data_IF_729925524116
#
_entry.id   IF_729925524116
#
_cell.length_a   1.000
_cell.length_b   1.000
_cell.length_c   1.000
_cell.angle_alpha   90.00
_cell.angle_beta   90.00
_cell.angle_gamma   90.00
#
_symmetry.space_group_name_H-M   'P 1'
#
loop_
_entity.id
_entity.type
_entity.pdbx_description
1 polymer ?
#
# COMPACT_ATOMS: atom_id res chain seq x y z
N UNK A 1 8.36 -3.76 -7.31
CA UNK A 1 6.89 -3.50 -6.87
C UNK A 1 6.58 -4.93 -6.44
N UNK A 2 6.42 -5.65 -5.69
CA UNK A 2 6.07 -6.97 -5.56
C UNK A 2 4.49 -6.84 -5.07
N UNK A 3 3.54 -7.97 -5.43
CA UNK A 3 2.26 -8.21 -5.78
C UNK A 3 2.10 -9.22 -4.31
N UNK A 4 0.78 -8.51 -3.60
CA UNK A 4 0.64 -9.41 -1.81
C UNK A 4 -0.29 -10.61 -1.95
N UNK A 5 -0.03 -11.51 -2.36
CA UNK A 5 -0.50 -12.81 -2.66
C UNK A 5 -0.65 -13.83 -1.44
N UNK A 6 0.21 -14.05 -0.55
CA UNK A 6 0.58 -14.52 0.16
C UNK A 6 0.82 -14.02 2.40
N UNK A 7 0.76 -14.62 3.07
CA UNK A 7 0.90 -14.01 4.51
C UNK A 7 2.67 -13.46 4.06
N UNK A 8 3.44 -14.71 3.76
CA UNK A 8 5.11 -14.41 4.01
C UNK A 8 5.32 -13.74 2.71
N UNK A 9 4.64 -12.83 2.29
CA UNK A 9 5.34 -11.86 1.01
C UNK A 9 4.93 -10.56 1.63
N UNK A 10 4.07 -11.07 2.39
CA UNK A 10 2.99 -9.26 3.34
C UNK A 10 4.38 -9.57 4.89
N UNK A 11 4.77 -10.37 5.39
CA UNK A 11 5.97 -10.28 6.45
C UNK A 11 7.27 -10.13 5.81
N UNK A 12 7.40 -10.67 4.67
CA UNK A 12 8.96 -10.24 4.29
C UNK A 12 8.83 -8.69 3.74
N UNK A 13 7.89 -8.21 2.99
CA UNK A 13 7.59 -6.89 2.78
C UNK A 13 7.62 -6.16 4.29
N UNK A 14 7.06 -6.04 5.06
CA UNK A 14 6.98 -5.34 6.30
C UNK A 14 8.62 -5.65 6.94
N UNK A 15 9.17 -6.61 7.48
CA UNK A 15 10.39 -6.96 7.39
C UNK A 15 11.48 -5.71 7.47
N UNK A 16 11.43 -5.25 5.63
CA UNK A 16 11.56 -4.34 4.95
C UNK A 16 11.46 -2.76 5.69
N UNK A 17 10.69 -2.84 6.33
CA UNK A 17 10.27 -1.54 6.99
C UNK A 17 10.77 -1.12 8.01
N UNK A 18 11.40 -1.95 8.62
CA UNK A 18 12.89 -1.59 9.53
C UNK A 18 13.96 -0.93 9.03
N UNK A 19 14.17 -1.06 8.13
CA UNK A 19 16.02 -0.15 7.28
C UNK A 19 15.40 1.28 6.10
N UNK A 20 14.07 0.40 5.42
CA UNK A 20 13.63 0.55 4.10
C UNK A 20 12.10 1.73 4.59
N UNK A 21 11.66 2.96 3.78
CA UNK A 21 10.39 3.33 3.59
C UNK A 21 9.63 2.27 3.11
N UNK A 22 8.91 1.68 3.30
CA UNK A 22 7.96 0.76 2.23
C UNK A 22 6.67 1.33 2.35
N UNK A 23 5.87 1.18 1.08
CA UNK A 23 4.28 1.13 0.74
C UNK A 23 4.02 0.59 0.12
N UNK A 24 2.77 0.42 0.94
CA UNK A 24 1.77 -0.67 0.68
C UNK A 24 0.26 -0.54 0.23
N UNK A 25 -0.06 -0.81 -1.53
CA UNK A 25 -1.20 -0.17 -1.78
C UNK A 25 -2.13 -1.29 -1.42
N UNK A 26 -3.52 -0.93 -1.67
CA UNK A 26 -4.99 -1.85 -1.26
C UNK A 26 -5.66 -1.50 -2.67
N UNK A 27 -5.63 -2.38 -3.55
CA UNK A 27 -6.50 -2.50 -5.14
C UNK A 27 -7.38 -2.67 -4.79
N UNK A 28 -8.63 -2.36 -5.47
CA UNK A 28 -9.83 -2.60 -5.61
C UNK A 28 -10.60 -3.01 -6.98
N UNK A 29 -9.82 -4.00 -7.84
CA UNK A 29 -10.28 -3.57 -9.06
C UNK A 29 -11.02 -3.90 -10.44
N UNK A 30 -12.64 -3.67 -9.29
CA UNK A 30 -13.92 -3.57 -9.81
C UNK A 30 -14.26 -2.18 -9.21
N UNK A 31 -13.65 -1.60 -8.81
CA UNK A 31 -14.07 0.40 -7.99
C UNK A 31 -13.52 0.92 -8.93
N UNK A 32 -13.72 1.73 -9.77
CA UNK A 32 -13.64 3.01 -10.40
C UNK A 32 -12.44 4.01 -9.48
N UNK A 33 -12.90 4.15 -8.67
CA UNK A 33 -12.52 5.48 -7.22
C UNK A 33 -10.90 4.63 -6.79
N UNK A 34 -10.71 2.79 -7.31
CA UNK A 34 -9.50 2.38 -6.55
C UNK A 34 -8.72 2.29 -7.74
N UNK A 35 -9.24 2.16 -8.90
CA UNK A 35 -8.43 2.47 -10.49
C UNK A 35 -7.62 3.65 -10.78
N UNK A 36 -8.55 4.77 -10.26
CA UNK A 36 -8.05 5.99 -10.43
C UNK A 36 -6.92 6.29 -9.02
N UNK A 37 -7.37 6.02 -8.09
CA UNK A 37 -5.84 6.08 -6.99
C UNK A 37 -4.83 5.01 -7.47
N UNK A 38 -4.71 3.86 -8.05
CA UNK A 38 -4.11 3.31 -8.61
C UNK A 38 -2.85 3.91 -9.79
N UNK A 39 -3.51 4.56 -10.70
CA UNK A 39 -3.00 5.51 -11.42
C UNK A 39 -1.98 6.08 -11.18
N UNK A 40 -2.68 7.38 -9.82
CA UNK A 40 -1.80 7.99 -9.08
C UNK A 40 -0.74 7.50 -8.25
N UNK A 41 -0.64 5.97 -7.60
CA UNK A 41 0.51 5.33 -7.04
C UNK A 41 1.18 4.65 -8.44
N UNK A 42 0.96 4.57 -9.17
CA UNK A 42 1.93 3.88 -10.71
C UNK A 42 2.59 5.34 -10.92
N UNK A 43 2.47 6.33 -11.10
CA UNK A 43 2.84 7.47 -11.54
C UNK A 43 3.86 8.07 -10.63
N UNK A 44 3.52 7.81 -9.11
CA UNK A 44 4.35 8.17 -8.24
C UNK A 44 5.94 6.99 -7.99
N UNK A 45 5.54 5.69 -8.09
CA UNK A 45 6.13 4.71 -8.17
C UNK A 45 7.34 4.43 -9.36
N UNK A 46 7.19 5.33 -10.57
CA UNK A 46 7.65 5.13 -11.65
C UNK A 46 8.95 6.28 -11.31
N UNK A 47 8.39 7.33 -10.89
CA UNK A 47 9.38 8.84 -10.66
C UNK A 47 10.16 8.26 -9.19
N UNK A 48 9.81 7.07 -8.52
CA UNK A 48 10.65 7.10 -7.13
C UNK A 48 11.28 6.08 -6.80
N UNK A 49 11.85 5.24 -7.66
CA UNK A 49 12.30 3.50 -7.63
C UNK A 49 13.06 3.31 -6.39
N UNK A 50 13.78 4.37 -6.18
CA UNK A 50 14.31 3.60 -4.18
C UNK A 50 13.74 3.13 -3.62
N UNK A 51 12.59 3.30 -3.71
CA UNK A 51 11.04 3.17 -2.02
C UNK A 51 11.11 1.38 -2.58
N UNK A 52 10.58 0.60 -1.36
CA UNK A 52 10.06 -0.73 -1.95
C UNK A 52 8.57 -0.50 -1.42
N UNK A 53 7.83 -1.08 -2.59
CA UNK A 53 6.74 -1.13 -3.11
C UNK A 53 5.96 -2.58 -3.05
N UNK A 54 5.09 -2.49 -2.48
CA UNK A 54 3.73 -4.01 -2.58
C UNK A 54 2.60 -2.96 -2.39
N UNK A 55 2.00 -4.23 -3.33
CA UNK A 55 0.06 -3.82 -3.44
C UNK A 55 -0.18 -5.16 -3.17
N UNK A 56 -1.89 -4.86 -3.15
CA UNK A 56 -2.80 -6.04 -2.90
C UNK A 56 -4.13 -6.14 -3.84
N UNK A 57 -4.66 -6.75 -4.39
CA UNK A 57 -6.29 -7.00 -4.96
C UNK A 57 -6.74 -7.60 -3.81
N UNK A 58 -7.80 -6.77 -3.20
CA UNK A 58 -8.48 -6.88 -2.37
C UNK A 58 -9.60 -7.65 -2.60
N UNK A 59 -9.83 -7.80 -3.51
CA UNK A 59 -11.14 -8.64 -3.94
C UNK A 59 -10.41 -10.69 -4.20
N UNK A 60 -8.90 -10.94 -5.26
CA UNK A 60 -8.58 -11.86 -5.48
C UNK A 60 -7.61 -12.44 -3.91
N UNK A 61 -7.27 -11.13 -3.20
CA UNK A 61 -6.49 -11.93 -1.87
C UNK A 61 -6.73 -11.30 -0.69
N UNK A 62 -8.11 -11.30 -0.48
CA UNK A 62 -8.71 -11.30 0.74
C UNK A 62 -8.37 -11.76 2.14
N UNK A 63 -7.51 -12.71 1.59
CA UNK A 63 -7.55 -12.87 3.31
C UNK A 63 -5.69 -12.13 3.91
N UNK A 64 -4.99 -11.97 2.87
CA UNK A 64 -4.05 -11.11 3.18
C UNK A 64 -4.27 -9.92 3.36
N UNK A 65 -4.97 -9.28 2.34
CA UNK A 65 -5.90 -7.87 2.54
C UNK A 65 -6.17 -7.49 3.96
N UNK A 66 -6.83 -8.49 4.49
CA UNK A 66 -7.31 -8.60 5.89
C UNK A 66 -6.36 -8.45 7.13
N UNK A 67 -5.57 -9.66 6.72
CA UNK A 67 -3.73 -9.60 7.60
C UNK A 67 -3.38 -8.12 7.49
N UNK A 68 -3.13 -7.56 6.79
CA UNK A 68 -2.60 -6.13 6.67
C UNK A 68 -3.01 -5.19 7.54
N UNK A 69 -4.83 -5.43 7.33
CA UNK A 69 -5.30 -3.96 7.97
C UNK A 69 -5.42 -4.38 9.44
N UNK A 70 -5.28 -5.83 10.01
CA UNK A 70 -5.19 -6.49 11.29
C UNK A 70 -3.48 -5.39 11.85
N UNK A 71 -2.46 -6.37 11.30
CA UNK A 71 -1.39 -6.27 11.95
C UNK A 71 -0.80 -4.63 11.75
N UNK A 72 -1.29 -3.82 10.61
CA UNK A 72 -0.83 -2.34 10.78
C UNK A 72 -2.35 -1.61 11.62
N UNK A 73 -3.31 -2.37 12.61
CA UNK A 73 -4.20 -1.52 13.26
C UNK A 73 -5.17 -0.69 12.81
N UNK A 74 -5.76 -0.98 11.51
CA UNK A 74 -6.29 0.19 10.67
C UNK A 74 -7.43 -0.72 10.42
N UNK A 75 -8.72 0.32 9.98
CA UNK A 75 -9.77 -0.37 9.51
C UNK A 75 -9.65 -0.39 8.35
N UNK A 76 -10.22 -1.92 7.53
CA UNK A 76 -10.10 -2.23 6.30
C UNK A 76 -10.60 -0.93 5.15
N UNK A 77 -9.71 -0.49 4.19
CA UNK A 77 -10.45 0.73 3.19
C UNK A 77 -9.98 0.02 1.42
N UNK A 78 -11.06 0.40 0.91
CA UNK A 78 -9.74 0.42 -0.89
C UNK A 78 -10.60 1.35 -1.54
N UNK A 79 -9.81 1.78 -2.08
CA UNK A 79 -8.30 1.90 -2.02
C UNK A 79 -7.67 2.66 -1.06
N UNK A 80 -6.60 1.94 -0.50
CA UNK A 80 -5.80 2.37 0.49
C UNK A 80 -4.29 2.19 0.49
N UNK A 81 -3.87 3.06 1.02
CA UNK A 81 -2.35 3.47 0.71
C UNK A 81 -2.00 3.61 2.43
N UNK A 82 -0.44 2.52 2.19
CA UNK A 82 0.22 2.88 3.67
C UNK A 82 1.74 3.40 3.70
N UNK A 83 2.37 4.33 4.24
CA UNK A 83 3.80 4.33 4.43
C UNK A 83 4.08 3.91 5.54
N UNK A 84 5.31 2.98 5.44
CA UNK A 84 5.65 2.29 6.75
C UNK A 84 7.22 2.72 6.89
N UNK A 85 7.42 3.25 7.83
CA UNK A 85 9.00 3.33 8.57
C UNK A 85 9.05 3.06 10.30
N UNK A 86 10.51 2.18 10.18
CA UNK A 86 11.00 1.47 11.69
C UNK A 86 9.63 0.49 12.26
N UNK A 87 8.91 -0.23 10.99
CA UNK A 87 8.06 -0.82 11.66
C UNK A 87 6.75 -0.22 12.02
N UNK A 88 6.02 0.51 11.80
CA UNK A 88 5.04 1.35 12.08
C UNK A 88 4.31 2.57 10.82
N UNK A 89 3.16 2.30 10.79
CA UNK A 89 2.50 3.45 10.18
C UNK A 89 3.00 4.89 10.28
N UNK A 90 3.75 5.35 9.51
CA UNK A 90 3.93 7.06 9.69
C UNK A 90 2.65 7.61 9.01
N UNK A 91 2.16 6.96 7.79
CA UNK A 91 0.79 7.41 7.33
C UNK A 91 0.36 6.68 6.66
N UNK A 92 -1.30 6.89 6.16
CA UNK A 92 -1.99 6.31 5.76
C UNK A 92 -3.06 6.82 5.13
N UNK A 93 -3.79 6.89 4.01
CA UNK A 93 -4.80 7.61 3.25
C UNK A 93 -5.72 6.60 2.56
N UNK A 94 -6.60 6.85 1.99
CA UNK A 94 -7.37 6.07 1.20
C UNK A 94 -8.33 7.10 0.25
N UNK A 95 -9.03 6.48 -1.18
CA UNK A 95 -9.93 6.38 -1.98
C UNK A 95 -9.20 7.80 -2.69
N UNK A 96 -9.77 9.48 -2.65
CA UNK A 96 -9.83 10.19 -3.65
C UNK A 96 -8.92 10.94 -2.78
N UNK A 97 -8.40 10.51 -1.80
CA UNK A 97 -6.89 11.72 -0.97
C UNK A 97 -5.90 10.57 -1.44
N UNK A 98 -5.76 9.56 -2.11
CA UNK A 98 -4.56 9.16 -2.75
C UNK A 98 -4.25 9.63 -4.22
N UNK A 99 -3.11 10.86 -4.01
CA UNK A 99 -2.54 11.27 -5.28
C UNK A 99 -1.58 11.33 -4.94
N UNK A 100 -0.70 11.36 -6.27
CA UNK A 100 0.97 11.22 -6.21
C UNK A 100 1.38 12.58 -5.28
N UNK A 101 1.06 13.66 -5.38
CA UNK A 101 1.08 14.55 -4.12
C UNK A 101 1.21 14.47 -3.14
N UNK A 102 0.08 13.98 -2.70
CA UNK A 102 -0.33 13.44 -1.46
C UNK A 102 0.45 12.23 -0.96
N UNK A 103 0.96 11.60 -1.93
CA UNK A 103 2.14 10.59 -1.22
C UNK A 103 3.55 11.12 -1.34
N UNK A 104 4.02 11.96 -2.15
CA UNK A 104 5.04 12.88 -2.45
C UNK A 104 5.68 13.68 -1.11
N UNK A 105 4.19 14.12 -0.57
CA UNK A 105 4.51 14.77 1.02
C UNK A 105 4.21 14.20 1.77
N UNK A 106 4.33 12.77 2.14
CA UNK A 106 4.09 12.16 2.97
C UNK A 106 5.25 10.80 3.09
N UNK A 107 6.50 10.15 1.89
CA UNK A 107 6.76 9.43 2.46
C UNK A 107 8.00 9.77 2.42
#
# INVERSE_FOLDING_TARGET
MIELTTEAAWHDLYEQSKDKTVLVFKHSTQCPVSSDAHKQFLAFVEENPDFVYGWVKVIESRPVSNLIAEELETVHKSPQLFVLKDKKVAWTTSHWDITKEAIAKNV
#
